data_IF_594344195969
#
_entry.id   IF_594344195969
#
_cell.length_a   1.000
_cell.length_b   1.000
_cell.length_c   1.000
_cell.angle_alpha   90.00
_cell.angle_beta   90.00
_cell.angle_gamma   90.00
#
_symmetry.space_group_name_H-M   'P 1'
#
loop_
_entity.id
_entity.type
_entity.pdbx_description
1 polymer ?
#
# COMPACT_ATOMS: atom_id res chain seq x y z
N UNK A 1 -11.41 -46.23 16.46
CA UNK A 1 -12.43 -44.96 15.71
C UNK A 1 -11.31 -43.44 15.82
N UNK A 2 -10.28 -43.87 16.23
CA UNK A 2 -9.25 -42.16 16.69
C UNK A 2 -8.79 -41.87 15.48
N UNK A 3 -8.25 -42.13 14.45
CA UNK A 3 -7.50 -41.82 12.99
C UNK A 3 -8.26 -40.96 12.25
N UNK A 4 -8.94 -40.64 12.45
CA UNK A 4 -10.31 -39.52 10.91
C UNK A 4 -9.46 -38.19 11.72
N UNK A 5 -9.52 -38.02 12.57
CA UNK A 5 -9.80 -36.76 13.30
C UNK A 5 -8.25 -36.21 13.85
N UNK A 6 -7.03 -36.68 13.74
CA UNK A 6 -6.09 -36.64 13.88
C UNK A 6 -5.56 -36.68 12.30
N UNK A 7 -5.98 -37.17 11.64
CA UNK A 7 -5.63 -37.00 10.00
C UNK A 7 -5.94 -35.83 9.76
N UNK A 8 -7.14 -35.62 9.89
CA UNK A 8 -7.97 -34.18 9.35
C UNK A 8 -7.36 -33.18 9.93
N UNK A 9 -7.14 -32.81 11.00
CA UNK A 9 -6.06 -32.04 11.63
C UNK A 9 -4.74 -31.94 11.16
N UNK A 10 -3.87 -32.54 10.46
CA UNK A 10 -3.20 -32.89 9.68
C UNK A 10 -3.00 -32.10 8.42
N UNK A 11 -4.11 -32.68 7.50
CA UNK A 11 -4.97 -31.84 6.58
C UNK A 11 -4.87 -30.38 6.80
N UNK A 12 -5.30 -30.20 7.82
CA UNK A 12 -5.75 -28.53 8.01
C UNK A 12 -4.32 -27.28 8.36
N UNK A 13 -3.56 -28.40 8.89
CA UNK A 13 -2.39 -28.09 9.54
C UNK A 13 -1.60 -27.51 8.23
N UNK A 14 -1.36 -28.40 7.21
CA UNK A 14 -1.23 -28.27 5.79
C UNK A 14 -1.13 -27.40 5.08
N UNK A 15 -3.03 -27.14 5.18
CA UNK A 15 -3.39 -26.15 4.43
C UNK A 15 -3.36 -24.55 4.71
N UNK A 16 -3.12 -24.67 6.73
CA UNK A 16 -2.83 -23.33 6.81
C UNK A 16 -1.31 -22.94 6.61
N UNK A 17 -0.50 -24.33 6.74
CA UNK A 17 1.08 -23.69 6.39
C UNK A 17 1.14 -23.32 4.87
N UNK A 18 0.06 -23.63 3.70
CA UNK A 18 0.56 -23.48 2.66
C UNK A 18 -0.07 -21.95 2.44
N UNK A 19 -1.21 -21.73 3.03
CA UNK A 19 -1.80 -20.65 2.64
C UNK A 19 -1.43 -19.15 3.61
N UNK A 20 -0.62 -19.42 4.80
CA UNK A 20 0.20 -18.31 5.04
C UNK A 20 1.80 -18.15 4.23
N UNK A 21 2.50 -19.63 4.01
CA UNK A 21 3.29 -19.36 2.90
C UNK A 21 2.99 -18.31 1.66
N UNK A 22 1.94 -18.73 1.21
CA UNK A 22 1.54 -18.50 -0.03
C UNK A 22 1.20 -17.01 -0.01
N UNK A 23 0.74 -16.47 1.09
CA UNK A 23 0.27 -15.18 1.62
C UNK A 23 1.66 -13.94 2.33
N UNK A 24 2.48 -15.15 2.69
CA UNK A 24 3.86 -14.37 3.04
C UNK A 24 4.83 -14.03 2.04
N UNK A 25 4.77 -14.59 0.88
CA UNK A 25 5.34 -14.52 -0.36
C UNK A 25 4.84 -13.70 -1.22
N UNK A 26 3.54 -13.36 -1.31
CA UNK A 26 2.97 -12.02 -1.44
C UNK A 26 3.20 -10.68 -1.20
N UNK A 27 3.09 -10.70 0.00
CA UNK A 27 3.84 -9.37 1.59
C UNK A 27 5.35 -9.08 0.64
N UNK A 28 5.74 -10.44 0.84
CA UNK A 28 7.55 -10.17 0.52
C UNK A 28 7.88 -10.03 -0.86
N UNK A 29 6.77 -9.96 -2.01
CA UNK A 29 7.05 -9.52 -3.22
C UNK A 29 6.75 -8.30 -3.46
N UNK A 30 5.55 -7.69 -2.56
CA UNK A 30 5.06 -6.31 -2.71
C UNK A 30 6.24 -5.26 -1.89
N UNK A 31 6.58 -6.32 -0.74
CA UNK A 31 7.57 -5.25 -0.58
C UNK A 31 9.11 -4.88 -1.11
N UNK A 32 9.11 -5.67 -2.09
CA UNK A 32 10.83 -5.96 -2.92
C UNK A 32 10.30 -5.08 -3.98
N UNK A 33 8.98 -5.09 -4.40
CA UNK A 33 8.50 -4.20 -5.57
C UNK A 33 8.68 -3.09 -5.61
N UNK A 34 7.89 -2.54 -3.94
CA UNK A 34 7.95 -1.20 -3.24
C UNK A 34 9.51 -0.36 -3.07
N UNK A 35 10.44 -1.22 -2.96
CA UNK A 35 12.14 -0.86 -2.32
C UNK A 35 12.48 -0.30 -3.43
N UNK A 36 12.39 -1.54 -5.03
CA UNK A 36 13.11 -1.46 -6.32
C UNK A 36 12.37 -0.05 -6.99
N UNK A 37 11.05 0.79 -6.23
CA UNK A 37 10.93 2.22 -7.09
C UNK A 37 12.01 3.00 -7.06
N UNK A 38 12.20 3.73 -7.80
CA UNK A 38 13.12 4.92 -7.79
C UNK A 38 12.55 5.97 -7.05
N UNK A 39 11.29 6.07 -6.52
CA UNK A 39 11.17 6.93 -5.52
C UNK A 39 11.05 6.36 -4.15
N UNK A 40 11.64 4.74 -4.03
CA UNK A 40 12.62 4.53 -2.74
C UNK A 40 13.81 5.40 -2.11
N UNK A 41 14.53 5.86 -3.14
CA UNK A 41 15.77 6.09 -2.91
C UNK A 41 15.50 7.59 -1.99
N UNK A 42 14.77 8.45 -2.92
CA UNK A 42 14.35 9.36 -2.43
C UNK A 42 14.01 9.34 -0.90
N UNK A 43 13.39 8.76 -0.79
CA UNK A 43 12.21 8.61 0.69
C UNK A 43 12.80 9.89 1.55
N UNK A 44 14.00 9.44 2.40
CA UNK A 44 14.81 10.48 3.47
C UNK A 44 14.91 11.80 2.93
N UNK A 45 15.10 12.25 1.82
CA UNK A 45 15.24 13.52 1.06
C UNK A 45 13.61 14.28 1.21
N UNK A 46 12.44 13.44 0.32
CA UNK A 46 12.02 13.66 0.76
C UNK A 46 10.87 14.29 1.70
N UNK A 47 11.00 13.25 2.29
CA UNK A 47 10.90 13.83 4.31
C UNK A 47 11.09 14.89 4.66
N UNK A 48 12.50 15.49 4.41
CA UNK A 48 13.29 16.16 5.10
C UNK A 48 12.71 17.15 4.27
N UNK A 49 12.60 17.56 2.76
CA UNK A 49 12.20 18.62 2.34
C UNK A 49 10.95 18.85 2.77
N UNK A 50 9.68 17.88 2.87
CA UNK A 50 8.51 18.56 3.21
C UNK A 50 8.50 19.23 5.06
N UNK A 51 9.46 18.73 6.05
CA UNK A 51 9.64 19.06 7.19
C UNK A 51 10.27 20.21 7.09
N UNK A 52 10.87 20.75 6.28
CA UNK A 52 11.63 22.27 6.31
C UNK A 52 10.72 22.91 5.46
N UNK A 53 9.90 22.96 4.44
CA UNK A 53 9.42 23.95 3.26
C UNK A 53 8.16 23.64 3.52
N UNK A 54 6.82 24.55 3.24
CA UNK A 54 5.97 24.60 3.00
C UNK A 54 5.24 23.94 1.52
N UNK A 55 5.71 24.17 0.90
CA UNK A 55 6.22 23.70 -0.58
C UNK A 55 7.37 22.90 -1.23
N UNK A 56 7.00 21.57 -1.84
CA UNK A 56 8.33 21.03 -2.26
C UNK A 56 7.66 20.58 -3.65
N UNK A 57 8.44 20.40 -4.72
CA UNK A 57 8.70 19.83 -6.28
C UNK A 57 9.00 18.94 -6.35
N UNK A 58 8.36 17.37 -6.68
CA UNK A 58 8.64 16.32 -6.84
C UNK A 58 8.34 16.05 -7.90
N UNK A 59 9.71 15.97 -8.87
CA UNK A 59 10.22 15.33 -10.30
C UNK A 59 10.59 14.42 -10.50
N UNK A 60 10.01 13.37 -11.48
CA UNK A 60 10.89 11.94 -11.53
C UNK A 60 10.01 11.80 -12.52
N UNK A 61 10.24 10.60 -13.12
CA UNK A 61 10.06 9.90 -14.41
C UNK A 61 8.80 9.25 -14.28
N UNK A 62 7.93 8.67 -14.96
CA UNK A 62 6.60 7.50 -15.07
C UNK A 62 7.08 6.57 -14.89
N UNK A 63 6.13 6.01 -13.74
CA UNK A 63 6.73 4.65 -13.30
C UNK A 63 7.79 4.83 -12.29
N UNK A 64 8.05 5.85 -11.49
CA UNK A 64 9.10 5.81 -10.56
C UNK A 64 8.70 5.61 -9.65
N UNK A 65 7.04 5.83 -8.90
CA UNK A 65 6.64 5.38 -7.81
C UNK A 65 5.48 6.76 -6.88
N UNK A 66 5.76 8.09 -7.24
CA UNK A 66 5.62 9.22 -7.05
C UNK A 66 4.28 9.21 -6.48
N UNK A 67 3.25 8.96 -7.52
CA UNK A 67 1.75 8.94 -6.61
C UNK A 67 1.39 7.52 -5.76
N UNK A 68 1.72 6.80 -6.05
CA UNK A 68 1.51 5.52 -4.90
C UNK A 68 2.47 5.80 -3.66
N UNK A 69 3.81 6.22 -3.60
CA UNK A 69 4.64 5.87 -2.92
C UNK A 69 4.69 7.22 -1.69
N UNK A 70 4.46 8.60 -2.35
CA UNK A 70 4.72 9.64 -1.66
C UNK A 70 3.91 9.95 -0.24
N UNK A 71 2.50 9.54 -0.73
CA UNK A 71 1.42 9.79 0.37
C UNK A 71 2.11 8.70 1.24
N UNK A 72 1.90 7.40 0.99
CA UNK A 72 2.12 6.15 2.23
C UNK A 72 3.62 6.92 2.81
N UNK A 73 4.91 7.59 2.78
CA UNK A 73 5.70 7.83 3.49
C UNK A 73 5.15 8.69 3.80
N UNK A 74 4.24 10.00 4.08
CA UNK A 74 4.05 10.80 4.81
C UNK A 74 3.14 10.40 5.43
N UNK A 75 1.81 9.42 5.36
CA UNK A 75 0.96 8.76 6.32
C UNK A 75 2.10 8.01 7.40
N UNK A 76 3.07 7.05 7.12
CA UNK A 76 3.65 6.70 8.15
C UNK A 76 4.75 7.67 8.97
N UNK A 77 4.97 9.01 8.76
CA UNK A 77 5.66 9.77 9.83
C UNK A 77 4.44 10.91 10.05
N UNK A 78 3.12 10.05 10.52
CA UNK A 78 2.57 10.44 11.33
C UNK A 78 1.16 11.79 10.96
N UNK A 79 1.17 11.69 9.73
CA UNK A 79 0.48 13.20 8.71
C UNK A 79 -0.87 12.29 8.50
N UNK A 80 -1.68 12.86 8.58
CA UNK A 80 -3.52 12.06 9.22
C UNK A 80 -4.37 12.72 7.85
N UNK A 81 -4.23 13.82 7.25
CA UNK A 81 -4.86 14.51 6.47
C UNK A 81 -3.79 14.97 5.28
N UNK A 82 -3.86 14.08 4.13
CA UNK A 82 -3.01 13.83 3.08
C UNK A 82 -4.52 13.44 2.26
N UNK A 83 -4.34 14.97 0.81
CA UNK A 83 -4.99 14.77 -0.14
C UNK A 83 -4.02 14.93 -1.35
N UNK A 84 -4.60 13.54 -2.44
CA UNK A 84 -3.91 13.55 -3.25
C UNK A 84 -4.60 13.52 -4.40
N UNK A 85 -4.61 14.62 -4.95
CA UNK A 85 -5.48 14.55 -6.55
C UNK A 85 -5.06 14.22 -7.60
N UNK A 86 -5.99 13.98 -8.45
CA UNK A 86 -6.08 13.24 -10.03
C UNK A 86 -6.38 13.84 -10.69
N UNK A 87 -6.41 13.60 -12.17
CA UNK A 87 -6.58 14.92 -13.36
C UNK A 87 -8.22 13.84 -13.66
N UNK A 88 -8.15 12.86 -13.57
CA UNK A 88 -9.10 11.83 -14.08
C UNK A 88 -9.59 11.07 -13.10
N UNK A 89 -10.90 10.53 -12.60
CA UNK A 89 -12.06 10.07 -12.38
C UNK A 89 -11.63 8.67 -11.37
N UNK A 90 -11.04 7.96 -12.93
CA UNK A 90 -10.03 6.64 -12.77
C UNK A 90 -8.94 6.98 -12.19
N UNK A 91 -8.38 7.47 -12.50
CA UNK A 91 -6.86 7.72 -11.65
C UNK A 91 -6.95 7.82 -10.39
N UNK A 92 -7.94 8.49 -9.47
CA UNK A 92 -8.50 8.41 -8.31
C UNK A 92 -8.86 7.52 -8.15
N UNK A 93 -9.93 6.55 -8.48
CA UNK A 93 -10.33 5.62 -8.02
C UNK A 93 -8.93 4.21 -8.47
N UNK A 94 -8.38 4.04 -8.68
CA UNK A 94 -7.38 3.03 -9.23
C UNK A 94 -5.86 3.94 -7.96
N UNK A 95 -6.00 5.23 -8.09
CA UNK A 95 -4.92 5.27 -7.00
C UNK A 95 -4.84 4.65 -5.48
N UNK A 96 -6.00 5.48 -5.06
CA UNK A 96 -6.75 4.80 -3.61
C UNK A 96 -6.88 3.20 -3.70
N UNK A 97 -7.11 2.03 -4.29
CA UNK A 97 -7.81 1.06 -4.84
C UNK A 97 -5.84 0.24 -4.04
N UNK A 98 -5.07 1.08 -5.49
CA UNK A 98 -3.25 0.79 -5.30
C UNK A 98 -2.75 0.98 -3.67
N UNK A 99 -3.31 1.94 -3.17
CA UNK A 99 -2.67 2.32 -1.80
C UNK A 99 -2.70 1.55 -0.87
N UNK A 100 -4.50 1.24 -1.11
CA UNK A 100 -4.82 0.27 0.21
C UNK A 100 -4.18 -1.11 0.13
N UNK A 101 -4.24 -1.61 -1.11
CA UNK A 101 -3.71 -3.13 -1.35
C UNK A 101 -2.19 -2.70 -0.93
N UNK A 102 -1.46 -1.84 -1.00
CA UNK A 102 0.27 -1.47 -0.94
C UNK A 102 0.11 -1.49 0.47
N UNK A 103 -0.91 -0.78 1.32
CA UNK A 103 -0.70 -0.73 2.61
C UNK A 103 -1.01 -1.95 3.54
N UNK A 104 -1.53 -2.86 2.84
CA UNK A 104 -2.41 -4.15 3.39
C UNK A 104 -3.52 -3.84 4.52
N UNK A 105 -4.29 -3.04 3.88
CA UNK A 105 -5.65 -2.60 4.22
C UNK A 105 -5.49 -1.84 5.89
N UNK A 106 -3.99 -1.68 5.98
CA UNK A 106 -3.45 -1.19 7.30
C UNK A 106 -4.38 -0.25 7.95
N UNK A 107 -4.49 0.68 6.81
CA UNK A 107 -5.41 2.06 7.54
C UNK A 107 -6.95 1.82 6.99
N UNK A 108 -7.83 0.82 6.81
CA UNK A 108 -9.08 0.55 6.57
C UNK A 108 -9.23 1.80 5.78
N UNK A 109 -11.02 2.48 6.32
CA UNK A 109 -11.54 2.98 5.21
C UNK A 109 -10.64 4.25 5.39
N UNK A 110 -9.53 4.77 5.65
CA UNK A 110 -8.81 5.87 5.76
C UNK A 110 -8.15 6.44 4.75
N UNK A 111 -8.09 5.70 3.54
CA UNK A 111 -7.67 5.42 2.23
C UNK A 111 -8.88 4.94 1.06
N UNK A 112 -9.19 6.66 1.31
CA UNK A 112 -10.50 6.88 0.24
C UNK A 112 -10.34 7.97 -0.83
N UNK A 113 -11.50 7.58 -1.70
CA UNK A 113 -11.08 8.73 -3.02
C UNK A 113 -12.62 9.55 -2.85
N UNK A 114 -12.65 10.67 -3.42
CA UNK A 114 -14.14 11.14 -3.37
C UNK A 114 -13.94 11.74 -5.11
N UNK A 115 -15.00 11.99 -5.75
CA UNK A 115 -15.43 12.25 -7.22
C UNK A 115 -16.68 12.63 -7.24
N UNK A 116 -16.99 13.58 -8.36
CA UNK A 116 -18.15 14.01 -8.46
C UNK A 116 -18.92 12.95 -8.96
N UNK A 117 -20.70 12.68 -7.42
CA UNK A 117 -21.24 12.11 -7.76
C UNK A 117 -20.88 10.16 -7.27
N UNK A 118 -19.60 9.73 -6.50
CA UNK A 118 -18.92 8.35 -6.16
C UNK A 118 -17.82 9.11 -4.99
N UNK A 119 -18.27 8.22 -4.05
CA UNK A 119 -16.87 8.27 -3.31
C UNK A 119 -16.72 7.08 -2.10
N UNK A 120 -15.61 6.55 -2.10
CA UNK A 120 -15.44 5.73 -0.94
C UNK A 120 -15.86 5.94 0.39
N UNK A 121 -16.17 5.63 1.18
CA UNK A 121 -16.32 5.45 2.10
C UNK A 121 -15.00 6.39 3.08
#
# INVERSE_FOLDING_TARGET
>A
AGGGLAEFRAVLNLYLDFALRARFAAVAKLKRTQRDLPMATARARLLRAVAENQCVVVAGDTGCGKSTQVPQYLLRTGHTRIACTQPRRLSAIALCRRVAAETLDEYGDEVAYHIPFDSSK
#
